data_IF_500289005549
#
_entry.id   IF_500289005549
#
_cell.length_a   1.000
_cell.length_b   1.000
_cell.length_c   1.000
_cell.angle_alpha   90.00
_cell.angle_beta   90.00
_cell.angle_gamma   90.00
#
_symmetry.space_group_name_H-M   'P 1'
#
loop_
_entity.id
_entity.type
_entity.pdbx_description
1 polymer ?
#
# COMPACT_ATOMS: atom_id res chain seq x y z
N UNK A 1 -25.89 14.40 41.95
CA UNK A 1 -25.33 13.18 42.90
C UNK A 1 -25.42 14.42 44.16
N UNK A 2 -26.28 14.68 45.05
CA UNK A 2 -26.09 15.75 46.46
C UNK A 2 -26.05 14.43 47.67
N UNK A 3 -25.28 14.82 48.71
CA UNK A 3 -25.22 13.96 49.67
C UNK A 3 -24.95 15.74 50.76
N UNK A 4 -25.54 15.35 52.05
CA UNK A 4 -25.14 16.48 52.90
C UNK A 4 -25.59 15.70 54.35
N UNK A 5 -24.96 15.65 55.65
CA UNK A 5 -24.70 15.47 56.90
C UNK A 5 -25.22 16.41 57.96
N UNK A 6 -26.17 16.63 58.88
CA UNK A 6 -25.96 17.38 59.89
C UNK A 6 -24.79 17.48 60.70
N UNK A 7 -24.06 18.17 61.11
CA UNK A 7 -22.96 18.84 62.29
C UNK A 7 -23.98 18.42 63.92
N UNK A 8 -23.76 16.97 64.07
CA UNK A 8 -23.49 16.64 65.57
C UNK A 8 -22.36 16.05 66.66
N UNK A 9 -22.16 16.88 67.08
CA UNK A 9 -20.96 16.48 67.85
C UNK A 9 -20.27 15.31 67.72
N UNK A 10 -19.76 14.56 67.46
CA UNK A 10 -18.95 13.25 67.55
C UNK A 10 -18.09 12.76 66.40
N UNK A 11 -16.56 12.92 66.97
CA UNK A 11 -15.92 13.24 66.15
C UNK A 11 -15.39 11.64 65.69
N UNK A 12 -16.16 11.13 64.76
CA UNK A 12 -15.48 9.78 64.26
C UNK A 12 -15.23 10.04 62.42
N UNK A 13 -13.48 9.36 61.95
CA UNK A 13 -13.20 9.24 60.80
C UNK A 13 -14.26 9.01 59.80
N UNK A 14 -15.56 8.22 59.99
CA UNK A 14 -16.78 8.23 59.19
C UNK A 14 -17.55 9.32 59.01
N UNK A 15 -17.94 10.24 59.97
CA UNK A 15 -18.42 11.61 59.48
C UNK A 15 -17.65 12.58 58.46
N UNK A 16 -16.47 12.70 59.23
CA UNK A 16 -15.09 13.53 57.70
C UNK A 16 -15.39 12.79 56.75
N UNK A 17 -15.20 11.23 56.12
CA UNK A 17 -15.38 11.09 55.17
C UNK A 17 -16.82 11.46 54.04
N UNK A 18 -17.42 11.59 54.84
CA UNK A 18 -19.08 11.72 54.21
C UNK A 18 -19.02 12.90 53.83
N UNK A 19 -18.41 14.06 54.12
CA UNK A 19 -18.62 15.72 54.26
C UNK A 19 -17.31 15.49 52.99
N UNK A 20 -16.35 15.36 53.09
CA UNK A 20 -15.61 15.21 51.97
C UNK A 20 -15.92 14.32 50.38
N UNK A 21 -16.69 13.39 49.88
CA UNK A 21 -17.73 12.83 49.41
C UNK A 21 -18.76 14.05 48.99
N UNK A 22 -19.44 14.48 49.76
CA UNK A 22 -20.60 15.49 49.47
C UNK A 22 -19.90 16.43 48.44
N UNK A 23 -18.97 17.26 49.00
CA UNK A 23 -18.41 18.35 48.83
C UNK A 23 -17.26 18.08 47.51
N UNK A 24 -16.65 17.09 47.21
CA UNK A 24 -16.10 16.54 45.81
C UNK A 24 -17.79 16.31 44.36
N UNK A 25 -18.58 15.65 45.08
CA UNK A 25 -19.72 15.28 44.17
C UNK A 25 -20.13 17.46 43.87
N UNK A 26 -20.55 18.02 44.38
CA UNK A 26 -21.23 18.89 44.79
C UNK A 26 -20.57 20.37 43.91
N UNK A 27 -19.40 20.39 44.20
CA UNK A 27 -18.07 21.01 43.78
C UNK A 27 -17.32 20.75 42.54
N UNK A 28 -17.07 19.64 42.55
CA UNK A 28 -16.19 19.01 41.82
C UNK A 28 -16.83 18.00 40.31
N UNK A 29 -18.04 18.41 40.10
CA UNK A 29 -18.63 17.36 38.87
C UNK A 29 -19.10 18.26 38.09
N UNK A 30 -19.23 18.00 36.54
CA UNK A 30 -19.99 18.83 35.30
C UNK A 30 -21.73 18.24 36.06
N UNK A 31 -22.14 19.42 36.09
CA UNK A 31 -23.88 18.74 36.07
C UNK A 31 -24.09 18.46 34.82
N UNK A 32 -25.02 17.37 34.75
CA UNK A 32 -26.02 16.83 33.78
C UNK A 32 -27.36 17.33 33.50
N UNK A 33 -27.83 16.87 32.86
CA UNK A 33 -29.47 17.15 32.58
C UNK A 33 -30.47 15.79 33.47
N UNK A 34 -29.55 14.67 33.68
CA UNK A 34 -30.34 14.02 34.77
C UNK A 34 -30.31 13.94 35.52
N UNK A 35 -30.46 14.81 36.54
CA UNK A 35 -29.99 15.16 38.24
C UNK A 35 -30.32 14.27 39.48
N UNK A 36 -29.90 13.80 40.08
CA UNK A 36 -30.30 12.67 41.34
C UNK A 36 -29.37 13.45 42.75
N UNK A 37 -30.83 13.41 43.59
CA UNK A 37 -30.17 14.28 45.08
C UNK A 37 -29.94 13.11 46.01
N UNK A 38 -29.41 12.78 47.30
CA UNK A 38 -29.24 11.45 48.14
C UNK A 38 -29.59 12.60 49.02
N UNK A 39 -30.50 12.34 50.63
CA UNK A 39 -30.11 13.34 51.92
C UNK A 39 -29.94 12.01 52.65
N UNK A 40 -28.76 11.63 52.94
CA UNK A 40 -28.45 10.57 54.02
C UNK A 40 -27.82 10.98 55.56
N UNK A 41 -27.49 10.40 56.40
CA UNK A 41 -27.16 10.40 57.89
C UNK A 41 -26.06 10.02 57.70
N UNK A 42 -26.24 8.48 57.31
CA UNK A 42 -24.85 7.86 57.55
C UNK A 42 -24.51 6.86 55.88
N UNK A 43 -23.23 6.25 56.57
CA UNK A 43 -22.46 5.67 55.37
C UNK A 43 -23.26 4.61 54.56
N UNK A 44 -24.01 3.98 55.96
CA UNK A 44 -24.57 2.85 55.83
C UNK A 44 -26.13 3.35 54.71
N UNK A 45 -26.58 4.23 55.23
CA UNK A 45 -28.10 4.98 54.69
C UNK A 45 -27.57 5.43 53.17
N UNK A 46 -26.06 5.62 53.37
CA UNK A 46 -26.11 6.13 52.00
C UNK A 46 -25.80 4.88 50.86
N UNK A 47 -25.12 3.90 51.29
CA UNK A 47 -24.87 2.71 50.48
C UNK A 47 -26.27 1.73 50.48
N UNK A 48 -27.40 2.11 51.28
CA UNK A 48 -28.66 0.91 51.08
C UNK A 48 -29.18 2.22 49.97
N UNK A 49 -29.24 3.03 50.07
CA UNK A 49 -29.83 4.00 49.03
C UNK A 49 -29.42 4.16 47.46
N UNK A 50 -28.03 3.75 47.49
CA UNK A 50 -27.66 3.70 46.12
C UNK A 50 -28.01 2.04 45.51
N UNK A 51 -27.93 1.25 46.33
CA UNK A 51 -28.44 -0.71 45.90
C UNK A 51 -30.08 -0.46 45.78
N UNK A 52 -30.66 0.53 45.79
CA UNK A 52 -32.32 0.55 45.74
C UNK A 52 -32.15 1.35 44.49
N UNK A 53 -31.08 2.51 44.44
CA UNK A 53 -31.17 3.38 42.92
C UNK A 53 -30.75 2.36 42.06
N UNK A 54 -30.05 1.79 42.33
CA UNK A 54 -29.15 0.47 41.23
C UNK A 54 -30.15 -0.59 40.90
N UNK A 55 -30.89 -1.00 41.31
CA UNK A 55 -31.91 -1.79 41.04
C UNK A 55 -33.54 -1.36 40.80
N UNK A 56 -33.58 0.14 40.33
CA UNK A 56 -35.12 0.97 40.16
C UNK A 56 -35.26 0.78 39.06
N UNK A 57 -36.57 0.46 38.30
CA UNK A 57 -36.45 0.56 36.87
C UNK A 57 -36.86 1.78 36.12
N UNK A 58 -37.30 2.66 37.61
CA UNK A 58 -37.90 3.90 36.92
C UNK A 58 -37.78 4.52 38.74
N UNK A 59 -36.88 6.10 38.60
CA UNK A 59 -36.61 6.75 39.70
C UNK A 59 -37.78 7.87 40.01
N UNK A 60 -38.26 7.55 39.44
CA UNK A 60 -40.01 8.47 39.86
C UNK A 60 -40.64 7.44 40.73
N UNK A 61 -40.58 6.33 41.10
CA UNK A 61 -41.21 5.22 42.03
C UNK A 61 -40.46 5.03 43.64
N UNK A 62 -39.26 5.92 43.42
CA UNK A 62 -38.26 5.41 44.64
C UNK A 62 -38.00 6.92 45.05
N UNK A 63 -39.00 8.08 44.81
CA UNK A 63 -38.48 9.63 44.79
C UNK A 63 -39.31 9.83 46.53
N UNK A 64 -37.96 10.42 46.89
CA UNK A 64 -38.73 10.91 48.52
C UNK A 64 -38.18 11.95 49.54
N UNK A 65 -38.12 12.15 50.17
CA UNK A 65 -37.47 13.23 50.95
C UNK A 65 -35.81 12.46 51.20
N UNK A 66 -35.52 11.40 51.03
CA UNK A 66 -34.10 10.56 51.34
C UNK A 66 -33.34 10.87 49.52
N UNK A 67 -34.57 10.17 48.50
CA UNK A 67 -34.10 10.57 47.17
C UNK A 67 -34.63 11.64 46.24
N UNK A 68 -33.99 12.89 45.98
CA UNK A 68 -34.72 13.70 45.21
C UNK A 68 -34.61 13.98 44.13
N UNK A 69 -35.75 13.51 42.85
CA UNK A 69 -35.54 13.51 41.47
C UNK A 69 -35.78 14.44 40.95
N UNK A 70 -34.95 15.02 39.62
CA UNK A 70 -35.73 16.06 38.51
C UNK A 70 -36.90 15.24 38.06
N UNK A 71 -37.47 14.51 38.35
CA UNK A 71 -38.65 13.43 37.20
C UNK A 71 -39.93 14.04 38.05
N UNK A 72 -40.15 14.57 39.00
CA UNK A 72 -41.22 14.89 39.95
C UNK A 72 -42.02 16.35 39.80
N UNK A 73 -42.78 16.46 40.02
CA UNK A 73 -43.34 18.25 40.48
C UNK A 73 -43.77 18.16 41.68
N UNK A 74 -42.95 19.25 42.04
CA UNK A 74 -42.88 19.53 43.76
C UNK A 74 -43.16 20.78 43.70
N UNK A 75 -44.69 21.00 44.64
CA UNK A 75 -45.42 22.10 44.80
C UNK A 75 -44.16 23.31 45.77
N UNK A 76 -43.48 23.90 45.03
CA UNK A 76 -42.49 25.14 45.55
C UNK A 76 -43.18 26.06 46.25
N UNK A 77 -43.67 26.35 47.20
CA UNK A 77 -44.12 27.54 48.20
C UNK A 77 -42.94 28.75 47.80
N UNK A 78 -43.69 30.13 47.55
CA UNK A 78 -42.63 30.92 47.83
C UNK A 78 -41.95 31.63 48.77
N UNK A 79 -42.21 30.94 49.88
CA UNK A 79 -42.36 31.49 51.56
C UNK A 79 -40.69 31.36 51.99
N UNK A 80 -39.84 30.15 51.29
CA UNK A 80 -38.29 29.85 51.33
C UNK A 80 -37.07 30.74 50.84
N UNK A 81 -37.28 31.81 50.19
CA UNK A 81 -36.25 32.55 49.27
C UNK A 81 -35.59 33.39 49.93
N UNK A 82 -35.57 33.31 51.28
CA UNK A 82 -34.86 33.93 51.93
C UNK A 82 -33.32 33.17 52.65
N UNK A 83 -32.55 32.49 52.03
CA UNK A 83 -31.42 31.85 52.70
C UNK A 83 -30.50 32.98 52.93
N UNK A 84 -31.09 33.53 53.95
CA UNK A 84 -29.59 34.29 54.84
C UNK A 84 -28.65 34.26 55.11
N UNK A 85 -27.65 35.02 54.88
CA UNK A 85 -26.20 34.63 54.62
C UNK A 85 -25.15 34.20 55.90
N UNK A 86 -26.16 34.10 57.31
CA UNK A 86 -25.29 33.45 58.58
C UNK A 86 -26.09 32.44 59.46
N UNK A 87 -26.92 31.12 58.58
CA UNK A 87 -27.43 30.31 58.92
C UNK A 87 -27.33 29.01 58.80
N UNK A 88 -26.79 28.16 59.86
CA UNK A 88 -26.70 26.47 59.09
C UNK A 88 -28.06 26.32 58.67
N UNK A 89 -27.73 25.42 57.45
CA UNK A 89 -28.84 24.79 56.44
C UNK A 89 -29.30 24.26 57.43
N UNK A 90 -30.60 23.79 57.72
CA UNK A 90 -31.44 22.99 58.48
C UNK A 90 -31.85 21.73 57.38
N UNK A 91 -32.66 20.83 57.96
CA UNK A 91 -33.28 19.54 56.68
C UNK A 91 -33.78 20.05 55.85
N UNK A 92 -34.40 20.96 56.32
CA UNK A 92 -35.92 21.76 55.01
C UNK A 92 -35.66 22.21 54.30
N UNK A 93 -34.59 22.99 54.49
CA UNK A 93 -33.37 24.18 53.44
C UNK A 93 -32.47 23.39 52.46
N UNK A 94 -32.19 22.53 53.33
CA UNK A 94 -31.29 21.30 52.05
C UNK A 94 -32.01 20.33 51.45
N UNK A 95 -33.14 20.12 51.74
CA UNK A 95 -33.61 19.04 51.08
C UNK A 95 -34.81 20.50 49.70
N UNK A 96 -34.61 22.15 49.98
CA UNK A 96 -35.29 22.46 49.39
C UNK A 96 -34.23 22.64 47.58
N UNK A 97 -33.20 23.03 48.92
CA UNK A 97 -31.68 23.39 47.78
C UNK A 97 -31.86 22.33 47.19
N UNK A 98 -31.82 21.11 47.41
CA UNK A 98 -31.65 19.70 46.45
C UNK A 98 -32.86 20.06 45.87
N UNK A 99 -34.20 19.93 45.67
CA UNK A 99 -35.01 20.39 44.77
C UNK A 99 -34.60 21.40 43.75
N UNK A 100 -34.42 22.38 44.17
CA UNK A 100 -34.18 23.38 43.10
C UNK A 100 -33.25 23.00 42.18
N UNK A 101 -31.88 22.15 43.06
CA UNK A 101 -30.88 22.07 42.26
C UNK A 101 -31.10 20.91 40.85
N UNK A 102 -31.79 19.89 41.19
CA UNK A 102 -32.28 18.68 40.46
C UNK A 102 -33.36 19.30 39.16
N UNK A 103 -34.12 20.58 39.56
CA UNK A 103 -35.01 21.28 38.23
C UNK A 103 -33.74 21.93 37.33
N UNK A 104 -32.53 21.84 37.51
CA UNK A 104 -31.99 22.76 36.80
C UNK A 104 -30.82 23.71 37.24
N UNK A 105 -32.21 24.25 38.22
CA UNK A 105 -31.08 25.55 39.01
C UNK A 105 -30.06 25.61 39.56
N UNK A 106 -29.07 27.05 39.40
CA UNK A 106 -27.58 26.72 39.78
C UNK A 106 -27.68 27.22 41.28
N UNK A 107 -27.09 26.28 41.82
CA UNK A 107 -26.80 26.26 43.52
C UNK A 107 -25.01 26.78 44.14
N UNK A 108 -25.52 27.44 44.43
CA UNK A 108 -23.74 28.06 45.02
C UNK A 108 -23.21 27.04 46.28
N UNK A 109 -23.11 26.09 46.02
CA UNK A 109 -22.81 25.02 47.28
C UNK A 109 -21.66 25.70 48.03
N UNK A 110 -20.68 26.45 47.72
CA UNK A 110 -19.50 27.37 48.91
C UNK A 110 -20.34 27.06 49.91
N UNK A 111 -21.40 28.18 50.03
CA UNK A 111 -22.30 28.89 51.02
C UNK A 111 -22.86 27.53 52.33
N UNK A 112 -22.54 26.48 51.57
CA UNK A 112 -22.89 25.11 52.95
C UNK A 112 -21.66 25.31 53.69
N UNK A 113 -20.29 25.42 52.73
CA UNK A 113 -19.15 25.30 53.88
C UNK A 113 -18.47 26.28 54.57
N UNK A 114 -19.05 27.49 54.87
CA UNK A 114 -18.40 28.96 55.35
C UNK A 114 -17.33 28.59 55.64
N UNK A 115 -16.49 28.90 54.41
CA UNK A 115 -14.89 28.77 54.60
C UNK A 115 -14.21 27.53 54.98
N UNK A 116 -14.39 26.70 55.96
CA UNK A 116 -13.94 25.35 56.07
C UNK A 116 -14.61 25.01 55.28
N UNK A 117 -13.53 24.24 53.92
CA UNK A 117 -13.74 23.26 52.77
C UNK A 117 -13.09 22.26 53.15
N UNK A 118 -13.95 20.96 53.17
CA UNK A 118 -13.21 19.29 52.91
C UNK A 118 -12.33 19.38 51.88
N UNK A 119 -11.14 18.39 52.52
CA UNK A 119 -10.19 17.84 51.27
C UNK A 119 -10.80 17.38 50.41
N UNK A 120 -10.20 17.30 49.50
CA UNK A 120 -10.65 16.71 47.80
C UNK A 120 -10.43 15.55 47.90
N UNK A 121 -11.47 14.54 48.21
CA UNK A 121 -11.09 13.04 47.79
C UNK A 121 -11.38 12.41 46.41
N UNK A 122 -10.33 11.59 46.12
CA UNK A 122 -10.55 10.81 44.86
C UNK A 122 -11.88 9.88 45.25
N UNK A 123 -12.88 10.03 44.08
CA UNK A 123 -14.19 9.43 43.81
C UNK A 123 -14.30 8.90 42.60
N UNK A 124 -15.19 7.95 42.52
CA UNK A 124 -15.36 6.89 40.96
C UNK A 124 -15.49 8.22 40.39
N UNK A 125 -15.33 7.62 38.76
CA UNK A 125 -14.92 9.02 37.53
C UNK A 125 -16.51 8.64 36.89
N UNK A 126 -16.62 9.52 35.55
CA UNK A 126 -17.97 9.52 35.51
C UNK A 126 -17.82 8.81 34.51
N UNK A 127 -18.70 7.50 34.53
CA UNK A 127 -19.29 5.85 33.50
C UNK A 127 -19.02 6.94 32.56
N UNK A 128 -18.64 7.02 31.73
CA UNK A 128 -18.78 7.75 30.07
C UNK A 128 -19.62 6.56 29.36
N UNK A 129 -20.63 7.00 28.61
CA UNK A 129 -21.21 6.26 27.74
C UNK A 129 -20.10 5.28 26.79
N UNK A 130 -19.56 4.03 26.34
CA UNK A 130 -19.08 3.44 25.67
C UNK A 130 -19.27 3.46 24.58
N UNK A 131 -19.92 4.49 23.87
CA UNK A 131 -20.16 4.92 22.13
C UNK A 131 -19.02 5.09 21.79
N UNK A 132 -18.69 4.02 20.82
CA UNK A 132 -17.44 3.93 19.84
C UNK A 132 -17.49 5.17 19.10
N UNK A 133 -17.18 6.06 19.38
CA UNK A 133 -16.72 7.38 18.86
C UNK A 133 -14.74 7.27 17.96
N UNK A 134 -14.58 7.19 17.49
CA UNK A 134 -13.37 6.83 16.48
C UNK A 134 -13.48 7.61 15.52
N UNK A 135 -12.75 8.80 15.56
CA UNK A 135 -12.41 9.37 13.97
C UNK A 135 -11.84 8.19 13.16
N UNK A 136 -12.73 7.34 12.34
CA UNK A 136 -11.63 6.06 11.15
C UNK A 136 -10.42 6.70 11.42
N UNK A 137 -9.36 5.85 12.33
CA UNK A 137 -8.54 5.53 11.52
C UNK A 137 -8.59 4.50 10.21
N UNK A 138 -8.67 5.29 9.43
CA UNK A 138 -8.34 4.67 8.37
C UNK A 138 -7.35 3.56 8.85
N UNK A 139 -7.11 3.00 8.78
CA UNK A 139 -6.30 2.12 9.14
C UNK A 139 -5.46 1.78 7.97
N UNK A 140 -4.34 2.60 8.24
CA UNK A 140 -3.12 2.80 6.94
C UNK A 140 -2.67 1.01 6.94
N UNK A 141 -3.68 -0.44 7.25
CA UNK A 141 -3.75 -1.17 6.48
C UNK A 141 -5.01 -0.95 5.96
N UNK A 142 -4.96 -0.22 4.45
CA UNK A 142 -5.94 -0.07 3.67
C UNK A 142 -5.61 -0.81 2.75
N UNK A 143 -5.80 -1.77 2.71
CA UNK A 143 -6.19 -2.69 1.47
C UNK A 143 -6.99 -1.67 0.92
N UNK A 144 -6.46 -0.41 0.45
CA UNK A 144 -6.85 -0.24 -1.09
C UNK A 144 -7.25 -1.32 -1.89
N UNK A 145 -8.32 -1.86 -1.98
CA UNK A 145 -8.79 -3.18 -3.14
C UNK A 145 -7.80 -2.61 -4.03
N UNK A 146 -6.55 -3.11 -3.77
CA UNK A 146 -5.73 -2.64 -5.23
C UNK A 146 -6.32 -3.42 -6.65
N UNK A 147 -6.36 -3.33 -7.28
CA UNK A 147 -7.13 -3.65 -8.54
C UNK A 147 -6.00 -4.83 -8.98
N UNK A 148 -5.01 -5.22 -8.61
CA UNK A 148 -4.29 -6.16 -9.24
C UNK A 148 -2.97 -6.02 -8.61
N UNK A 149 -1.86 -7.25 -8.48
CA UNK A 149 -0.72 -6.77 -7.60
C UNK A 149 -0.16 -5.37 -7.68
N UNK A 150 0.23 -5.54 -9.90
CA UNK A 150 1.08 -4.79 -9.88
C UNK A 150 -0.08 -3.01 -10.49
N UNK A 151 -0.99 -2.93 -10.06
CA UNK A 151 -1.88 -1.84 -10.39
C UNK A 151 -2.10 -1.70 -9.19
N UNK A 152 -2.40 -0.66 -8.53
CA UNK A 152 -3.23 -0.03 -7.31
C UNK A 152 -4.54 0.64 -8.30
N UNK A 153 -4.75 1.29 -8.75
CA UNK A 153 -6.06 2.00 -8.82
C UNK A 153 -5.81 2.57 -10.51
N UNK A 154 -7.43 2.90 -10.58
CA UNK A 154 -7.58 3.21 -11.96
C UNK A 154 -7.52 4.66 -11.62
N UNK A 155 -7.45 5.74 -12.29
CA UNK A 155 -7.24 6.93 -11.97
C UNK A 155 -7.99 7.78 -13.32
N UNK A 156 -8.70 7.09 -14.42
CA UNK A 156 -8.80 7.78 -15.44
C UNK A 156 -10.01 8.97 -15.18
N UNK A 157 -10.09 9.75 -16.04
CA UNK A 157 -10.82 10.56 -15.86
C UNK A 157 -11.66 11.05 -17.36
N UNK A 158 -12.48 12.10 -17.60
CA UNK A 158 -12.74 12.66 -18.89
C UNK A 158 -11.78 12.98 -19.98
N UNK A 159 -10.53 13.52 -19.77
CA UNK A 159 -9.52 13.98 -20.56
C UNK A 159 -8.48 12.47 -20.89
N UNK A 160 -8.47 11.38 -19.65
CA UNK A 160 -6.99 10.71 -20.22
C UNK A 160 -7.46 9.23 -19.30
N UNK A 161 -7.34 8.14 -19.86
CA UNK A 161 -7.62 7.26 -19.63
C UNK A 161 -6.10 6.31 -19.05
N UNK A 162 -6.30 6.68 -17.33
CA UNK A 162 -4.77 6.20 -16.94
C UNK A 162 -4.81 5.27 -15.67
N UNK A 163 -3.94 4.47 -15.38
CA UNK A 163 -3.77 3.90 -14.20
C UNK A 163 -2.36 4.24 -13.50
N UNK A 164 -2.32 4.00 -12.39
CA UNK A 164 -1.30 4.30 -11.07
C UNK A 164 -0.86 3.17 -10.80
N UNK A 165 0.25 2.75 -10.51
CA UNK A 165 0.97 1.93 -9.17
C UNK A 165 2.53 2.86 -8.95
N UNK A 166 2.01 2.57 -7.38
CA UNK A 166 3.28 2.67 -6.70
C UNK A 166 3.94 1.50 -6.13
N UNK A 167 5.77 1.95 -6.87
CA UNK A 167 6.94 0.67 -7.22
C UNK A 167 7.23 1.61 -5.22
N UNK A 168 7.62 -0.05 -4.63
CA UNK A 168 8.31 0.13 -2.99
C UNK A 168 9.28 -1.23 -3.57
N UNK A 169 10.39 -0.98 -2.43
CA UNK A 169 11.36 -2.00 -2.21
C UNK A 169 10.81 -3.25 -1.82
N UNK A 170 9.63 -3.21 -1.31
CA UNK A 170 8.74 -4.69 -0.96
C UNK A 170 8.12 -5.11 -1.83
N UNK A 171 7.97 -5.03 -2.77
CA UNK A 171 7.55 -5.44 -4.30
C UNK A 171 8.33 -6.81 -4.57
N UNK A 172 7.93 -7.75 -4.68
CA UNK A 172 8.86 -8.91 -4.69
C UNK A 172 9.75 -8.79 -6.10
N UNK A 173 8.75 -8.31 -6.82
CA UNK A 173 9.51 -8.42 -8.88
C UNK A 173 10.48 -7.58 -8.89
N UNK A 174 10.28 -5.98 -7.93
CA UNK A 174 11.59 -5.40 -7.83
C UNK A 174 12.96 -5.46 -6.86
N UNK A 175 12.65 -5.91 -5.69
CA UNK A 175 13.15 -5.98 -4.86
C UNK A 175 14.45 -7.51 -4.94
N UNK A 176 13.68 -8.26 -5.31
CA UNK A 176 14.82 -9.51 -6.36
C UNK A 176 15.20 -9.54 -7.64
N UNK A 177 14.98 -8.45 -8.36
CA UNK A 177 15.15 -8.05 -9.85
C UNK A 177 16.25 -6.67 -9.68
N UNK A 178 17.51 -7.25 -9.36
CA UNK A 178 18.92 -6.28 -8.95
C UNK A 178 19.74 -6.27 -9.86
N UNK A 179 20.20 -5.35 -11.03
CA UNK A 179 21.36 -5.62 -11.67
C UNK A 179 22.34 -3.92 -11.46
N UNK A 180 23.86 -4.28 -11.59
CA UNK A 180 24.60 -3.36 -11.42
C UNK A 180 24.29 -3.19 -9.90
N UNK A 181 23.47 -3.62 -8.61
CA UNK A 181 23.23 -3.36 -7.37
C UNK A 181 21.74 -2.00 -7.34
N UNK A 182 21.26 -1.75 -8.36
CA UNK A 182 19.97 -1.42 -8.23
C UNK A 182 19.07 -2.17 -8.39
N UNK A 183 17.78 -1.54 -8.07
CA UNK A 183 16.67 -2.28 -7.70
C UNK A 183 15.84 -1.61 -9.50
N UNK A 184 15.62 -2.87 -10.12
CA UNK A 184 15.16 -1.94 -11.47
C UNK A 184 13.84 -3.20 -11.77
N UNK A 185 12.74 -2.37 -11.99
CA UNK A 185 11.45 -3.20 -12.73
C UNK A 185 12.16 -4.19 -13.39
N UNK A 186 11.30 -5.17 -14.54
CA UNK A 186 12.05 -6.35 -14.94
C UNK A 186 11.27 -5.40 -16.21
N UNK A 187 11.92 -6.63 -17.39
CA UNK A 187 11.20 -6.16 -19.12
C UNK A 187 10.06 -6.64 -18.71
N UNK A 188 9.97 -7.79 -18.43
CA UNK A 188 8.71 -8.70 -18.02
C UNK A 188 7.69 -8.17 -17.61
N UNK A 189 7.81 -7.38 -16.48
CA UNK A 189 6.94 -6.97 -15.64
C UNK A 189 5.90 -5.68 -16.25
N UNK A 190 6.51 -4.93 -17.36
CA UNK A 190 5.49 -4.12 -17.92
C UNK A 190 4.66 -4.66 -18.52
N UNK A 191 4.36 -5.68 -19.30
CA UNK A 191 3.50 -6.33 -20.48
C UNK A 191 2.22 -7.30 -19.51
N UNK A 192 2.46 -8.01 -17.96
CA UNK A 192 1.58 -7.67 -17.33
C UNK A 192 0.99 -6.37 -16.94
N UNK A 193 1.51 -5.56 -16.58
CA UNK A 193 0.79 -4.01 -15.79
C UNK A 193 0.09 -3.57 -17.02
N UNK A 194 0.88 -3.55 -18.25
CA UNK A 194 -0.20 -3.23 -19.57
C UNK A 194 -1.06 -4.04 -19.98
N UNK A 195 -0.90 -4.70 -20.23
CA UNK A 195 -2.34 -5.61 -20.45
C UNK A 195 -3.37 -5.70 -19.59
N UNK A 196 -2.85 -5.82 -18.11
CA UNK A 196 -4.12 -5.98 -17.16
C UNK A 196 -5.20 -4.12 -17.17
N UNK A 197 -4.21 -3.58 -17.35
CA UNK A 197 -4.50 -1.81 -17.39
C UNK A 197 -5.45 -1.61 -18.68
N UNK A 198 -5.27 -2.57 -20.08
CA UNK A 198 -5.99 -2.85 -20.84
C UNK A 198 -7.07 -3.84 -20.71
N UNK A 199 -6.97 -4.69 -20.10
CA UNK A 199 -8.79 -5.80 -19.73
C UNK A 199 -9.08 -4.78 -18.94
N UNK A 200 -8.62 -4.27 -17.61
CA UNK A 200 -9.90 -3.41 -16.89
C UNK A 200 -10.67 -2.35 -17.47
N UNK A 201 -10.19 -2.10 -18.85
CA UNK A 201 -10.57 -0.99 -19.37
C UNK A 201 -11.70 -1.43 -20.49
N UNK A 202 -11.31 -2.38 -21.21
CA UNK A 202 -12.43 -2.58 -22.15
C UNK A 202 -13.55 -3.90 -21.25
N UNK A 203 -12.98 -4.69 -20.75
CA UNK A 203 -13.78 -5.35 -19.38
C UNK A 203 -14.86 -6.67 -20.43
N UNK A 204 -15.03 -6.55 -21.64
CA UNK A 204 -15.59 -7.71 -22.82
C UNK A 204 -14.94 -9.08 -23.47
N UNK A 205 -13.53 -7.82 -24.28
CA UNK A 205 -12.61 -8.84 -24.53
C UNK A 205 -11.83 -9.36 -23.75
N UNK A 206 -10.88 -10.61 -24.25
CA UNK A 206 -10.03 -10.65 -23.31
C UNK A 206 -8.84 -9.92 -24.21
N UNK A 207 -7.34 -9.38 -23.45
CA UNK A 207 -6.40 -8.54 -23.88
C UNK A 207 -5.42 -9.76 -24.48
N UNK A 208 -5.50 -10.17 -25.66
CA UNK A 208 -4.82 -11.09 -26.05
C UNK A 208 -3.18 -11.17 -26.97
N UNK A 209 -3.25 -9.56 -27.35
CA UNK A 209 -2.07 -8.94 -28.03
C UNK A 209 -1.49 -8.09 -27.90
N UNK A 210 0.22 -7.81 -27.90
CA UNK A 210 0.66 -6.58 -27.55
C UNK A 210 1.60 -6.39 -29.00
N UNK A 211 1.89 -5.50 -29.70
CA UNK A 211 2.40 -5.17 -30.49
C UNK A 211 3.61 -3.90 -30.36
N UNK A 212 5.03 -4.09 -31.20
CA UNK A 212 5.84 -2.84 -31.08
C UNK A 212 6.00 -2.20 -29.45
N UNK A 213 5.75 -3.39 -28.69
CA UNK A 213 6.70 -2.59 -27.10
C UNK A 213 7.77 -3.06 -27.24
N UNK A 214 8.85 -1.58 -26.81
CA UNK A 214 9.95 -0.73 -26.53
C UNK A 214 10.06 -0.93 -24.96
N UNK A 215 11.13 -0.64 -24.65
CA UNK A 215 11.66 -0.33 -23.66
C UNK A 215 12.71 0.98 -24.12
N UNK A 216 12.58 2.16 -23.46
CA UNK A 216 13.34 2.99 -23.55
C UNK A 216 14.05 3.66 -22.09
N UNK A 217 14.01 3.59 -21.48
CA UNK A 217 14.45 3.57 -20.31
C UNK A 217 14.19 2.47 -18.76
N UNK A 218 15.37 2.24 -18.26
CA UNK A 218 14.73 1.13 -16.97
C UNK A 218 14.32 1.94 -15.88
N UNK A 219 13.14 1.91 -15.51
CA UNK A 219 12.51 1.91 -13.73
C UNK A 219 13.13 1.71 -12.99
N UNK A 220 14.05 2.57 -12.26
CA UNK A 220 14.93 2.39 -11.46
C UNK A 220 14.47 2.71 -9.81
N UNK A 221 14.36 1.87 -8.73
CA UNK A 221 13.48 2.24 -7.07
C UNK A 221 15.24 2.84 -6.21
N UNK A 222 15.16 4.32 -6.58
CA UNK A 222 16.16 4.46 -5.57
C UNK A 222 15.46 4.83 -4.30
N UNK A 223 15.79 4.46 -3.15
CA UNK A 223 15.12 3.68 -1.73
C UNK A 223 14.32 4.21 -0.96
N UNK A 224 13.14 5.31 -1.91
CA UNK A 224 11.58 6.13 -1.92
C UNK A 224 11.21 5.12 -2.50
N UNK A 225 9.69 5.84 -2.34
CA UNK A 225 8.43 4.77 -3.53
C UNK A 225 8.35 5.85 -4.98
N UNK A 226 8.22 4.96 -6.08
CA UNK A 226 7.98 5.74 -7.10
C UNK A 226 6.99 5.62 -7.81
N UNK A 227 5.83 6.73 -8.02
CA UNK A 227 4.85 6.37 -8.72
C UNK A 227 5.25 6.17 -10.23
N UNK A 228 4.74 5.05 -10.58
CA UNK A 228 4.33 4.63 -11.95
C UNK A 228 2.77 5.29 -12.22
N UNK A 229 2.93 6.01 -13.32
CA UNK A 229 1.29 6.05 -14.44
C UNK A 229 1.65 5.34 -15.71
N UNK A 230 0.29 4.49 -15.89
CA UNK A 230 0.10 3.90 -17.22
C UNK A 230 -1.09 4.20 -17.81
N UNK A 231 -0.85 4.68 -19.14
CA UNK A 231 -1.79 5.81 -20.03
C UNK A 231 -2.38 4.71 -20.88
N UNK A 232 -3.51 5.11 -21.39
CA UNK A 232 -4.13 4.19 -23.21
C UNK A 232 -4.88 5.06 -23.39
N UNK A 233 -4.50 5.18 -24.60
CA UNK A 233 -4.42 5.45 -25.64
C UNK A 233 -5.47 5.37 -26.49
N UNK A 234 -6.47 5.31 -26.83
CA UNK A 234 -7.60 4.67 -28.02
C UNK A 234 -7.36 5.53 -29.12
N UNK A 235 -7.23 4.39 -30.42
CA UNK A 235 -7.37 4.63 -32.03
C UNK A 235 -8.24 4.03 -32.63
N UNK A 236 -8.53 4.33 -33.78
CA UNK A 236 -9.39 3.64 -34.87
C UNK A 236 -9.26 2.17 -34.54
N UNK A 237 -8.20 1.26 -34.72
CA UNK A 237 -7.68 0.04 -34.93
C UNK A 237 -7.29 -0.63 -33.90
N UNK A 238 -6.26 0.24 -32.63
CA UNK A 238 -5.61 -0.27 -31.83
C UNK A 238 -5.47 0.84 -30.13
N UNK A 239 -4.94 0.44 -29.37
CA UNK A 239 -4.74 1.11 -27.93
C UNK A 239 -3.56 1.19 -27.87
N UNK A 240 -2.69 2.39 -28.16
CA UNK A 240 -1.42 2.99 -27.97
C UNK A 240 -1.31 2.86 -26.22
N UNK A 241 -0.06 2.74 -25.64
CA UNK A 241 0.21 2.90 -24.21
C UNK A 241 1.30 2.99 -23.68
N UNK A 242 1.84 3.68 -22.92
CA UNK A 242 2.61 4.33 -22.08
C UNK A 242 2.75 4.32 -20.81
N UNK A 243 4.05 3.94 -20.40
CA UNK A 243 4.28 3.42 -19.03
C UNK A 243 5.67 4.49 -18.47
N UNK A 244 5.16 5.70 -17.97
CA UNK A 244 6.32 6.56 -17.22
C UNK A 244 6.04 6.67 -15.63
N UNK A 245 7.35 7.05 -15.05
CA UNK A 245 7.61 8.01 -13.89
C UNK A 245 7.33 9.46 -13.94
N UNK A 246 7.09 9.80 -13.19
CA UNK A 246 6.74 11.57 -12.80
C UNK A 246 7.29 11.65 -11.36
N UNK A 247 8.63 11.96 -11.01
CA UNK A 247 9.81 12.76 -10.31
C UNK A 247 10.24 13.96 -10.49
N UNK A 248 9.93 14.89 -9.54
CA UNK A 248 10.26 16.48 -9.26
C UNK A 248 10.04 17.00 -10.67
N UNK A 249 8.09 16.58 -10.90
CA UNK A 249 7.77 17.35 -12.30
C UNK A 249 7.95 16.84 -13.14
N UNK A 250 9.37 15.91 -13.66
CA UNK A 250 9.66 15.47 -14.81
C UNK A 250 9.20 13.77 -15.40
N UNK A 251 8.28 13.86 -16.17
CA UNK A 251 8.05 12.84 -16.98
C UNK A 251 8.69 11.93 -17.44
N UNK A 252 9.07 11.00 -16.89
CA UNK A 252 10.36 9.83 -17.68
C UNK A 252 9.84 9.06 -18.73
N UNK A 253 9.65 8.61 -19.38
CA UNK A 253 8.97 7.18 -20.51
C UNK A 253 9.69 6.32 -20.49
N UNK A 254 9.16 5.11 -19.90
CA UNK A 254 10.26 3.92 -20.12
C UNK A 254 9.75 2.57 -20.32
N UNK A 255 8.74 2.62 -21.04
CA UNK A 255 8.20 1.98 -21.78
C UNK A 255 6.66 2.17 -22.73
N UNK A 256 6.75 1.81 -23.80
CA UNK A 256 6.03 2.21 -24.84
C UNK A 256 5.42 1.22 -25.65
N UNK A 257 3.93 0.73 -26.78
CA UNK A 257 3.91 0.22 -27.52
C UNK A 257 2.33 0.23 -27.98
N UNK A 258 1.37 -0.80 -28.62
CA UNK A 258 0.34 -1.06 -28.80
C UNK A 258 -0.32 -2.15 -28.64
N UNK A 259 -1.54 -2.14 -28.09
CA UNK A 259 -2.56 -3.30 -27.40
C UNK A 259 -3.30 -3.57 -29.18
N UNK A 260 -3.27 -4.54 -29.43
CA UNK A 260 -4.43 -4.98 -30.57
C UNK A 260 -5.61 -6.14 -29.58
N UNK A 261 -7.05 -5.44 -29.80
CA UNK A 261 -7.86 -5.81 -28.93
C UNK A 261 -9.09 -6.59 -30.08
N UNK A 262 -8.49 -6.94 -30.89
CA UNK A 262 -9.26 -8.35 -31.85
C UNK A 262 -8.79 -9.53 -31.35
N UNK A 263 -10.50 -11.08 -31.29
CA UNK A 263 -9.55 -11.78 -30.58
C UNK A 263 -9.04 -12.68 -31.22
N UNK A 264 -7.79 -13.32 -30.80
CA UNK A 264 -7.16 -14.25 -31.60
C UNK A 264 -7.92 -15.84 -30.61
N UNK A 265 -7.56 -16.76 -31.64
CA UNK A 265 -8.33 -17.94 -31.04
C UNK A 265 -7.22 -18.57 -30.10
N UNK A 266 -8.07 -18.62 -28.52
CA UNK A 266 -7.19 -19.20 -27.70
C UNK A 266 -6.55 -20.26 -27.45
N UNK A 267 -6.48 -21.40 -28.31
CA UNK A 267 -5.81 -23.06 -28.81
C UNK A 267 -4.86 -22.00 -29.94
N UNK A 268 -3.88 -22.61 -29.83
CA UNK A 268 -2.74 -21.65 -30.29
C UNK A 268 -2.54 -23.34 -31.27
N UNK A 269 -2.26 -23.68 -32.43
CA UNK A 269 -2.65 -25.01 -33.01
C UNK A 269 -0.73 -25.83 -33.24
N UNK A 270 0.14 -24.69 -32.88
CA UNK A 270 1.20 -24.95 -32.44
C UNK A 270 1.30 -25.53 -31.29
N UNK A 271 2.28 -26.80 -31.91
CA UNK A 271 2.73 -27.74 -30.43
C UNK A 271 4.10 -28.60 -30.76
N UNK A 272 5.06 -27.80 -29.85
CA UNK A 272 6.41 -28.60 -29.63
C UNK A 272 6.72 -30.22 -28.92
N UNK A 273 7.39 -30.89 -29.34
CA UNK A 273 7.90 -31.79 -28.91
C UNK A 273 8.88 -31.58 -27.86
N UNK A 274 8.74 -31.45 -26.52
CA UNK A 274 9.62 -31.26 -25.80
C UNK A 274 10.68 -31.97 -25.82
N UNK A 275 10.44 -33.85 -25.78
CA UNK A 275 11.96 -34.69 -25.47
C UNK A 275 12.80 -34.69 -26.96
N UNK A 276 11.96 -34.59 -27.91
CA UNK A 276 12.62 -34.08 -29.39
C UNK A 276 13.63 -32.69 -28.84
N UNK A 277 13.25 -31.86 -28.33
CA UNK A 277 13.92 -30.85 -28.10
C UNK A 277 15.66 -31.19 -27.41
N UNK A 278 15.28 -31.78 -26.51
CA UNK A 278 15.87 -31.80 -25.22
C UNK A 278 17.45 -32.42 -26.02
N UNK A 279 16.62 -33.68 -26.81
CA UNK A 279 17.40 -34.84 -27.42
C UNK A 279 18.26 -33.95 -28.31
N UNK A 280 18.06 -33.07 -29.07
CA UNK A 280 19.07 -32.23 -29.81
C UNK A 280 19.89 -31.23 -29.08
N UNK A 281 19.41 -30.52 -28.05
CA UNK A 281 20.21 -29.75 -26.86
C UNK A 281 21.55 -30.83 -26.34
N UNK A 282 23.07 -30.36 -26.43
CA UNK A 282 24.18 -30.92 -26.29
C UNK A 282 24.41 -30.80 -24.69
N UNK A 283 24.15 -29.60 -24.13
CA UNK A 283 24.65 -29.24 -23.18
C UNK A 283 22.98 -29.19 -21.94
N UNK A 284 23.02 -29.63 -20.47
CA UNK A 284 22.45 -29.38 -19.76
C UNK A 284 23.17 -28.53 -18.63
N UNK A 285 22.39 -27.55 -17.74
CA UNK A 285 22.71 -26.70 -16.88
C UNK A 285 21.62 -26.52 -15.54
N UNK A 286 22.20 -26.73 -14.65
CA UNK A 286 21.65 -26.35 -13.66
C UNK A 286 21.04 -24.75 -13.40
N UNK A 287 20.01 -24.53 -12.74
CA UNK A 287 19.63 -23.13 -12.33
C UNK A 287 20.73 -22.66 -11.54
N UNK A 288 20.64 -23.04 -10.68
CA UNK A 288 21.89 -22.68 -9.39
C UNK A 288 23.03 -21.98 -10.12
N UNK A 289 23.79 -22.63 -11.36
CA UNK A 289 24.69 -23.02 -12.06
C UNK A 289 24.12 -21.99 -12.69
N UNK A 290 23.25 -21.20 -13.44
CA UNK A 290 22.46 -20.43 -14.34
C UNK A 290 22.81 -18.66 -13.17
N UNK A 291 21.97 -18.93 -11.75
CA UNK A 291 22.70 -17.44 -11.31
C UNK A 291 23.45 -17.13 -10.88
N UNK A 292 24.46 -18.23 -10.48
CA UNK A 292 25.63 -18.12 -10.27
C UNK A 292 26.26 -17.20 -11.03
N UNK A 293 26.12 -16.93 -12.52
CA UNK A 293 26.83 -17.48 -13.37
C UNK A 293 26.36 -15.73 -13.89
N UNK A 294 24.85 -15.73 -13.65
CA UNK A 294 24.35 -14.11 -13.79
C UNK A 294 24.88 -12.98 -12.82
N UNK A 295 24.87 -12.91 -11.56
CA UNK A 295 25.39 -12.85 -10.31
C UNK A 295 27.32 -12.16 -10.61
N UNK A 296 27.89 -13.49 -11.47
CA UNK A 296 29.10 -12.82 -12.32
C UNK A 296 29.11 -11.66 -12.89
N UNK A 297 27.78 -11.56 -14.01
CA UNK A 297 27.41 -10.73 -14.59
C UNK A 297 27.03 -9.39 -14.00
N UNK A 298 27.15 -9.05 -12.93
CA UNK A 298 26.08 -8.01 -12.22
C UNK A 298 24.49 -7.97 -12.10
N UNK A 299 24.25 -9.24 -12.35
CA UNK A 299 22.44 -9.88 -12.79
C UNK A 299 22.56 -10.23 -11.00
N UNK A 300 22.35 -9.68 -10.15
CA UNK A 300 21.92 -10.86 -8.48
C UNK A 300 20.34 -10.47 -8.06
N UNK A 301 19.70 -11.95 -8.95
CA UNK A 301 18.39 -12.59 -8.70
C UNK A 301 18.54 -12.65 -7.33
N UNK A 302 17.19 -12.38 -6.75
CA UNK A 302 16.72 -12.82 -5.43
C UNK A 302 15.51 -13.99 -5.98
N UNK A 303 15.47 -14.43 -4.30
CA UNK A 303 14.65 -15.94 -4.63
C UNK A 303 13.36 -16.14 -5.16
N UNK A 304 12.55 -15.04 -5.38
CA UNK A 304 11.56 -14.29 -6.28
C UNK A 304 11.74 -14.40 -7.58
N UNK A 305 12.46 -14.08 -8.76
CA UNK A 305 12.98 -14.25 -9.75
C UNK A 305 14.12 -15.28 -10.34
N UNK A 306 14.50 -16.02 -9.29
CA UNK A 306 15.45 -17.31 -9.45
C UNK A 306 14.03 -18.62 -10.59
N UNK A 307 13.25 -18.31 -11.14
CA UNK A 307 12.35 -19.19 -11.50
C UNK A 307 12.74 -20.36 -12.48
N UNK A 308 14.48 -20.65 -13.35
CA UNK A 308 15.13 -21.28 -14.17
C UNK A 308 15.66 -22.61 -13.11
N UNK A 309 15.16 -23.49 -13.46
CA UNK A 309 15.28 -25.17 -12.87
C UNK A 309 16.31 -25.68 -13.87
N UNK A 310 15.85 -25.50 -14.87
CA UNK A 310 17.14 -26.55 -15.83
C UNK A 310 16.78 -26.13 -17.12
N UNK A 311 18.48 -25.83 -17.75
CA UNK A 311 18.51 -25.18 -19.10
C UNK A 311 18.94 -26.18 -20.33
N UNK A 312 18.60 -26.65 -21.15
CA UNK A 312 18.94 -27.91 -21.64
C UNK A 312 19.38 -26.64 -23.52
N UNK A 313 20.69 -26.43 -24.13
CA UNK A 313 20.99 -26.03 -24.80
C UNK A 313 21.87 -26.11 -26.02
N UNK A 314 21.82 -26.01 -26.95
CA UNK A 314 23.33 -26.03 -27.95
C UNK A 314 22.81 -24.69 -28.37
N UNK A 315 23.53 -24.58 -30.01
CA UNK A 315 24.41 -22.95 -30.26
C UNK A 315 23.14 -22.69 -30.76
N UNK A 316 21.99 -22.89 -31.57
CA UNK A 316 20.89 -22.39 -32.14
C UNK A 316 19.49 -22.14 -31.38
N UNK A 317 19.67 -23.23 -29.92
CA UNK A 317 18.03 -23.24 -29.38
C UNK A 317 18.57 -23.44 -27.88
N UNK A 318 17.55 -22.88 -27.10
CA UNK A 318 17.55 -22.96 -25.78
C UNK A 318 16.01 -23.82 -25.15
N UNK A 319 16.11 -24.85 -24.91
CA UNK A 319 14.50 -25.40 -23.49
C UNK A 319 14.90 -24.91 -22.58
N UNK A 320 14.30 -24.13 -21.68
CA UNK A 320 14.36 -23.94 -20.10
C UNK A 320 13.15 -24.49 -19.47
N UNK A 321 13.19 -25.21 -18.69
CA UNK A 321 12.05 -25.73 -17.77
C UNK A 321 12.17 -24.42 -16.53
N UNK A 322 11.05 -24.06 -16.26
CA UNK A 322 11.09 -22.53 -15.66
C UNK A 322 9.42 -22.94 -14.69
N UNK A 323 10.09 -22.77 -13.31
CA UNK A 323 8.88 -22.98 -12.02
C UNK A 323 8.73 -22.18 -11.27
N UNK A 324 7.80 -21.53 -10.89
CA UNK A 324 8.02 -20.52 -9.60
C UNK A 324 8.40 -20.85 -7.97
N UNK A 325 9.16 -20.32 -7.26
CA UNK A 325 9.74 -21.08 -6.41
C UNK A 325 8.41 -21.28 -5.50
N UNK A 326 8.40 -22.35 -4.58
CA UNK A 326 7.07 -22.78 -3.96
C UNK A 326 6.76 -22.19 -2.79
N UNK A 327 7.46 -21.08 -1.98
CA UNK A 327 6.84 -19.85 -1.25
C UNK A 327 6.02 -19.07 -1.85
N UNK A 328 5.81 -18.33 -3.08
CA UNK A 328 5.58 -17.68 -3.91
C UNK A 328 4.22 -18.22 -4.56
N UNK A 329 3.69 -19.80 -5.17
CA UNK A 329 3.31 -20.48 -6.06
C UNK A 329 1.69 -19.43 -6.13
N UNK A 330 1.35 -18.88 -5.08
CA UNK A 330 -0.15 -18.77 -4.42
C UNK A 330 -0.34 -16.98 -5.14
N UNK A 331 0.71 -16.40 -5.75
CA UNK A 331 0.93 -15.23 -6.37
C UNK A 331 0.46 -15.82 -7.41
N UNK A 332 0.77 -16.84 -8.27
CA UNK A 332 0.76 -16.91 -9.86
C UNK A 332 -1.00 -17.15 -10.41
N UNK A 333 -1.92 -16.96 -9.19
CA UNK A 333 -3.20 -16.85 -9.46
C UNK A 333 -3.96 -16.00 -10.10
N UNK A 334 -2.66 -14.96 -9.75
CA UNK A 334 -3.26 -12.93 -9.81
C UNK A 334 -2.50 -12.49 -11.48
N UNK A 335 -1.97 -13.47 -11.99
CA UNK A 335 -0.95 -12.62 -13.16
C UNK A 335 -1.72 -13.59 -14.36
N UNK A 336 -1.72 -13.22 -15.88
CA UNK A 336 -1.67 -13.69 -17.25
C UNK A 336 -0.06 -14.66 -17.79
N UNK A 337 0.80 -13.29 -17.13
CA UNK A 337 1.73 -12.63 -17.43
C UNK A 337 2.43 -12.81 -16.20
N UNK A 338 2.83 -13.88 -14.91
CA UNK A 338 3.88 -13.63 -14.04
C UNK A 338 5.25 -13.23 -13.97
N UNK A 339 5.28 -11.90 -13.97
CA UNK A 339 6.12 -11.60 -14.19
C UNK A 339 8.26 -12.78 -13.92
N UNK A 340 8.22 -13.03 -13.12
CA UNK A 340 9.21 -14.19 -12.68
C UNK A 340 9.19 -15.23 -13.67
N UNK A 341 8.14 -15.55 -14.46
CA UNK A 341 8.25 -16.76 -15.23
C UNK A 341 8.06 -16.31 -16.68
N UNK A 342 7.62 -14.80 -17.02
CA UNK A 342 8.11 -14.34 -18.28
C UNK A 342 9.73 -13.63 -18.14
N UNK A 343 10.64 -13.21 -17.15
CA UNK A 343 11.43 -13.05 -16.80
C UNK A 343 12.48 -13.88 -17.11
N UNK A 344 11.96 -14.95 -16.59
CA UNK A 344 12.89 -16.68 -16.68
C UNK A 344 13.01 -17.09 -17.78
N UNK A 345 11.55 -16.58 -19.17
CA UNK A 345 12.07 -17.26 -20.44
C UNK A 345 13.12 -16.30 -20.96
N UNK A 346 13.37 -14.55 -20.51
CA UNK A 346 14.27 -13.79 -20.99
C UNK A 346 15.25 -13.66 -20.51
N UNK A 347 15.56 -13.93 -19.09
CA UNK A 347 16.80 -14.61 -18.68
C UNK A 347 17.41 -15.60 -19.83
N UNK A 348 16.97 -17.02 -19.77
CA UNK A 348 17.05 -18.02 -20.65
C UNK A 348 17.78 -17.57 -22.20
N UNK A 349 17.83 -16.46 -22.89
CA UNK A 349 18.30 -16.47 -23.97
C UNK A 349 20.14 -16.09 -23.62
N UNK A 350 20.25 -15.99 -22.61
CA UNK A 350 21.66 -15.64 -22.09
C UNK A 350 22.09 -16.90 -22.36
N UNK A 351 21.64 -17.97 -22.10
CA UNK A 351 22.12 -19.10 -22.65
C UNK A 351 22.37 -19.96 -24.06
N UNK A 352 21.89 -19.41 -24.72
CA UNK A 352 22.31 -19.43 -26.40
C UNK A 352 23.97 -19.20 -26.27
N UNK A 353 24.16 -20.46 -27.00
CA UNK A 353 25.79 -20.37 -26.92
C UNK A 353 26.86 -20.10 -27.62
N UNK A 354 26.37 -18.92 -28.10
CA UNK A 354 27.26 -17.90 -28.78
C UNK A 354 27.80 -16.94 -28.46
N UNK A 355 27.69 -16.89 -27.12
CA UNK A 355 28.47 -15.95 -26.09
C UNK A 355 29.68 -16.01 -25.45
N UNK A 356 30.61 -15.66 -26.66
CA UNK A 356 32.27 -14.92 -26.28
C UNK A 356 32.09 -13.51 -26.27
N UNK A 357 30.67 -12.80 -27.33
CA UNK A 357 30.85 -11.53 -27.12
C UNK A 357 29.96 -11.06 -25.92
N UNK A 358 28.47 -12.04 -25.79
CA UNK A 358 27.37 -11.18 -24.36
C UNK A 358 28.54 -11.55 -23.10
N UNK A 359 29.73 -12.37 -22.73
CA UNK A 359 30.56 -12.53 -21.76
C UNK A 359 30.84 -11.05 -21.25
N UNK A 360 30.64 -10.74 -20.26
CA UNK A 360 31.03 -9.48 -19.02
C UNK A 360 30.57 -7.82 -20.04
N UNK A 361 29.33 -8.37 -20.72
CA UNK A 361 28.30 -7.19 -21.16
C UNK A 361 26.83 -7.41 -20.90
N UNK A 362 26.06 -6.16 -20.01
CA UNK A 362 24.71 -6.53 -19.99
C UNK A 362 24.05 -5.73 -21.14
N UNK A 363 23.17 -7.04 -21.49
CA UNK A 363 22.19 -6.57 -22.07
C UNK A 363 20.81 -7.02 -21.38
N UNK A 364 19.97 -5.81 -21.89
CA UNK A 364 18.88 -5.93 -21.54
C UNK A 364 17.53 -5.48 -22.50
N UNK A 365 16.39 -5.98 -22.29
CA UNK A 365 15.25 -6.03 -23.15
C UNK A 365 15.43 -4.65 -23.87
N UNK A 366 14.98 -4.29 -25.10
CA UNK A 366 15.02 -3.33 -25.67
C UNK A 366 13.71 -3.04 -26.30
N UNK A 367 12.95 -4.35 -26.93
CA UNK A 367 11.73 -4.55 -28.03
C UNK A 367 11.38 -5.80 -27.93
N UNK A 368 10.12 -5.83 -27.97
CA UNK A 368 9.44 -6.83 -28.79
C UNK A 368 8.29 -6.35 -30.14
N UNK A 369 8.57 -6.91 -31.12
CA UNK A 369 7.40 -6.90 -32.34
C UNK A 369 6.10 -7.39 -31.85
N UNK A 370 6.15 -8.44 -31.67
CA UNK A 370 5.03 -9.18 -31.26
C UNK A 370 4.20 -9.74 -30.28
N UNK A 371 3.92 -10.05 -28.96
CA UNK A 371 3.79 -10.93 -28.24
C UNK A 371 1.58 -11.60 -28.43
N UNK A 372 1.97 -12.88 -28.34
CA UNK A 372 0.72 -13.42 -28.36
C UNK A 372 -0.22 -14.39 -27.53
N UNK A 373 -1.02 -14.04 -26.78
CA UNK A 373 -0.85 -14.54 -25.28
C UNK A 373 -2.38 -15.38 -25.42
N UNK A 374 -2.23 -16.72 -25.48
CA UNK A 374 -3.25 -17.89 -25.76
C UNK A 374 -4.60 -17.90 -24.79
N UNK A 375 -2.93 -17.92 -23.62
CA UNK A 375 -3.51 -18.51 -22.03
C UNK A 375 -2.98 -18.13 -20.55
N UNK A 376 -3.40 -18.04 -19.76
CA UNK A 376 -2.60 -17.74 -18.55
C UNK A 376 -1.63 -18.77 -18.54
N UNK A 377 -0.41 -18.66 -18.14
CA UNK A 377 1.07 -18.89 -17.90
C UNK A 377 0.72 -19.89 -16.30
N UNK A 378 1.17 -20.79 -16.50
CA UNK A 378 1.05 -22.18 -14.92
C UNK A 378 1.84 -21.58 -14.21
N UNK A 379 2.37 -21.90 -12.85
CA UNK A 379 3.54 -21.83 -12.42
C UNK A 379 4.32 -23.18 -12.61
N UNK A 380 4.69 -23.47 -13.99
CA UNK A 380 5.54 -24.60 -14.29
C UNK A 380 5.35 -24.51 -15.55
N UNK A 381 6.33 -24.40 -16.17
CA UNK A 381 6.37 -24.27 -18.11
C UNK A 381 7.53 -24.42 -18.53
N UNK A 382 7.57 -24.53 -19.42
CA UNK A 382 9.07 -24.41 -20.68
C UNK A 382 8.97 -23.39 -20.90
N UNK A 383 10.15 -22.79 -21.62
CA UNK A 383 10.31 -21.57 -22.68
C UNK A 383 11.42 -22.44 -23.23
N UNK A 384 10.89 -22.12 -24.96
CA UNK A 384 11.64 -22.62 -25.76
C UNK A 384 12.18 -21.52 -26.78
N UNK A 385 13.35 -21.13 -26.74
CA UNK A 385 14.12 -20.06 -27.46
C UNK A 385 14.80 -20.16 -28.60
N UNK A 386 15.11 -19.92 -29.77
CA UNK A 386 15.64 -19.05 -30.92
C UNK A 386 15.93 -18.84 -31.43
N UNK A 387 18.00 -18.09 -31.47
CA UNK A 387 18.26 -16.99 -32.18
C UNK A 387 17.84 -16.54 -33.78
N UNK A 388 17.22 -15.45 -34.09
CA UNK A 388 17.27 -15.08 -35.41
C UNK A 388 17.39 -15.50 -36.40
N UNK A 389 18.19 -15.58 -37.58
CA UNK A 389 19.68 -15.24 -38.04
C UNK A 389 19.48 -14.21 -39.17
N UNK A 390 18.23 -13.51 -39.44
CA UNK A 390 17.98 -12.36 -39.85
C UNK A 390 19.52 -11.43 -39.81
N UNK A 391 19.61 -11.49 -41.07
CA UNK A 391 21.30 -10.71 -41.65
C UNK A 391 21.57 -9.04 -41.01
N UNK A 392 22.28 -8.38 -40.31
CA UNK A 392 22.58 -7.25 -39.69
C UNK A 392 21.60 -7.25 -38.75
N UNK A 393 20.96 -7.36 -37.79
CA UNK A 393 21.33 -6.77 -36.55
C UNK A 393 23.00 -6.07 -35.88
N UNK A 394 22.17 -4.93 -35.81
CA UNK A 394 23.22 -3.93 -35.36
C UNK A 394 24.86 -4.63 -34.38
N UNK A 395 25.67 -4.13 -34.83
CA UNK A 395 26.64 -4.53 -33.19
C UNK A 395 26.23 -4.24 -32.15
N UNK A 396 25.67 -5.02 -31.54
CA UNK A 396 25.44 -4.92 -30.31
C UNK A 396 23.79 -5.19 -29.45
N UNK A 397 23.44 -6.11 -30.79
CA UNK A 397 21.68 -6.30 -31.02
C UNK A 397 21.63 -7.65 -31.20
N UNK A 398 20.49 -8.21 -30.13
CA UNK A 398 20.56 -9.55 -30.50
C UNK A 398 19.03 -10.41 -30.40
N UNK A 399 18.29 -10.85 -31.57
CA UNK A 399 16.48 -11.18 -31.68
C UNK A 399 16.79 -12.52 -31.62
N UNK A 400 15.74 -12.98 -30.84
CA UNK A 400 14.92 -14.03 -30.61
C UNK A 400 13.56 -14.46 -30.51
N UNK A 401 12.91 -15.60 -30.71
CA UNK A 401 12.11 -16.10 -30.86
C UNK A 401 11.70 -16.75 -29.88
N UNK A 402 10.52 -16.46 -28.90
CA UNK A 402 10.33 -17.35 -27.75
C UNK A 402 9.07 -17.96 -27.55
N UNK A 403 8.85 -19.26 -27.21
CA UNK A 403 7.98 -19.71 -27.00
C UNK A 403 7.46 -20.21 -25.72
N UNK A 404 6.57 -19.63 -25.21
CA UNK A 404 6.21 -20.38 -23.55
C UNK A 404 5.02 -21.81 -23.59
N UNK A 405 5.50 -22.72 -23.11
CA UNK A 405 4.78 -24.33 -23.33
C UNK A 405 4.38 -24.77 -21.86
N UNK A 406 2.84 -25.13 -22.14
CA UNK A 406 2.80 -26.25 -21.16
C UNK A 406 3.34 -27.40 -21.22
N UNK A 407 3.32 -28.26 -20.10
CA UNK A 407 3.43 -30.07 -19.62
C UNK A 407 3.93 -30.63 -21.06
N UNK A 408 2.51 -30.17 -22.13
CA UNK A 408 2.82 -31.20 -22.92
C UNK A 408 3.32 -30.36 -24.84
N UNK A 409 4.31 -29.21 -24.22
CA UNK A 409 4.38 -29.09 -25.41
C UNK A 409 4.13 -27.39 -25.78
N UNK A 410 2.26 -27.72 -25.43
CA UNK A 410 1.09 -26.65 -26.21
C UNK A 410 1.72 -25.28 -26.06
N UNK A 411 1.93 -24.13 -26.81
CA UNK A 411 1.99 -22.85 -27.03
C UNK A 411 1.20 -22.16 -26.15
N UNK A 412 1.77 -21.30 -25.15
CA UNK A 412 0.44 -21.03 -24.46
C UNK A 412 0.94 -18.99 -24.77
N UNK A 413 2.11 -18.89 -25.02
CA UNK A 413 2.44 -17.42 -25.09
C UNK A 413 3.40 -17.57 -26.53
N UNK A 414 3.15 -16.89 -27.14
CA UNK A 414 4.39 -16.51 -28.18
C UNK A 414 4.74 -15.22 -28.15
N UNK A 415 6.27 -14.95 -28.13
CA UNK A 415 7.10 -13.48 -27.99
C UNK A 415 8.15 -13.73 -29.85
N UNK A 416 7.01 -12.91 -30.57
CA UNK A 416 8.24 -12.92 -31.63
C UNK A 416 9.21 -11.22 -31.86
N UNK A 417 10.05 -11.40 -32.35
CA UNK A 417 11.05 -10.51 -32.36
C UNK A 417 11.63 -9.79 -31.18
N UNK A 418 11.83 -10.70 -29.88
CA UNK A 418 12.22 -10.39 -28.69
C UNK A 418 13.39 -10.01 -28.60
N UNK A 419 14.07 -8.08 -28.41
CA UNK A 419 15.82 -7.89 -29.43
C UNK A 419 16.56 -7.28 -27.70
N UNK A 420 17.37 -7.86 -27.58
CA UNK A 420 18.33 -7.21 -26.54
C UNK A 420 18.95 -6.44 -26.83
N UNK A 421 19.42 -5.34 -26.13
CA UNK A 421 20.41 -4.30 -26.47
C UNK A 421 21.64 -4.54 -25.36
N UNK A 422 22.98 -4.23 -26.00
CA UNK A 422 24.35 -4.10 -25.23
C UNK A 422 23.77 -2.36 -24.28
N UNK A 423 23.81 -2.64 -22.57
CA UNK A 423 24.28 -1.16 -22.20
C UNK A 423 25.27 -1.23 -21.32
N UNK A 424 25.82 0.41 -21.00
CA UNK A 424 26.57 0.28 -20.62
C UNK A 424 26.33 0.67 -18.61
N UNK A 425 26.82 -0.25 -17.71
CA UNK A 425 26.54 0.24 -16.14
C UNK A 425 26.54 1.59 -15.62
N UNK A 426 26.72 2.67 -16.59
CA UNK A 426 26.99 3.93 -16.39
C UNK A 426 25.30 4.75 -16.62
N UNK A 427 24.80 3.83 -17.94
CA UNK A 427 23.75 4.22 -18.43
C UNK A 427 22.47 3.78 -17.60
N UNK A 428 22.73 2.88 -16.23
CA UNK A 428 22.24 2.43 -15.94
C UNK A 428 22.05 3.07 -14.19
N UNK A 429 23.46 3.93 -13.78
CA UNK A 429 23.18 4.52 -12.23
C UNK A 429 23.33 5.53 -12.72
N UNK A 430 22.22 6.15 -13.32
CA UNK A 430 21.49 7.65 -13.62
C UNK A 430 20.48 8.30 -12.76
N UNK A 431 21.37 8.53 -10.90
CA UNK A 431 20.60 9.54 -10.76
C UNK A 431 21.86 9.96 -9.28
N UNK A 432 22.10 10.76 -10.62
CA UNK A 432 22.96 12.31 -9.93
C UNK A 432 24.66 12.59 -10.91
N UNK A 433 24.30 13.44 -11.86
CA UNK A 433 25.79 14.22 -12.41
C UNK A 433 26.87 14.37 -11.35
N UNK A 434 27.82 13.59 -11.26
CA UNK A 434 28.63 14.31 -10.39
C UNK A 434 29.27 15.34 -10.66
N UNK A 435 29.57 16.46 -9.76
CA UNK A 435 29.86 17.83 -10.23
C UNK A 435 31.49 17.75 -10.69
N UNK A 436 32.17 16.85 -10.80
CA UNK A 436 33.35 16.40 -11.42
C UNK A 436 32.92 16.23 -13.19
N UNK A 437 32.20 15.78 -13.75
CA UNK A 437 31.87 15.44 -14.74
C UNK A 437 31.12 16.72 -15.35
N UNK A 438 30.53 17.88 -14.89
CA UNK A 438 29.76 19.30 -15.22
C UNK A 438 31.13 19.65 -15.24
N UNK A 439 31.78 20.20 -14.47
CA UNK A 439 33.01 20.69 -14.38
C UNK A 439 33.93 20.36 -15.27
N UNK A 440 34.13 19.15 -15.84
CA UNK A 440 35.27 18.95 -16.94
C UNK A 440 34.42 19.33 -18.10
N UNK A 441 33.51 19.19 -18.71
CA UNK A 441 32.84 19.48 -19.59
C UNK A 441 32.80 20.55 -20.00
N UNK A 442 32.45 21.63 -18.72
CA UNK A 442 32.85 23.56 -18.80
C UNK A 442 33.79 23.70 -18.84
N UNK A 443 35.12 23.10 -18.45
CA UNK A 443 36.67 23.02 -19.05
C UNK A 443 36.92 22.76 -20.39
N UNK A 444 36.29 21.65 -21.33
CA UNK A 444 36.52 21.71 -22.04
C UNK A 444 35.86 22.51 -23.11
N UNK A 445 34.62 22.99 -23.15
CA UNK A 445 34.45 24.16 -23.38
C UNK A 445 34.62 25.40 -23.43
N UNK A 446 35.38 26.14 -22.20
CA UNK A 446 36.21 27.03 -21.82
C UNK A 446 37.61 26.75 -23.00
N UNK A 447 38.09 25.72 -22.55
CA UNK A 447 39.33 25.47 -23.83
C UNK A 447 38.82 24.99 -25.39
N UNK A 448 37.99 25.40 -25.77
CA UNK A 448 37.63 25.16 -27.26
C UNK A 448 37.89 23.68 -27.75
N UNK A 449 37.95 22.45 -26.40
CA UNK A 449 38.25 21.42 -27.12
C UNK A 449 36.62 20.61 -26.59
N UNK A 450 35.70 20.92 -26.18
CA UNK A 450 34.57 20.22 -25.96
C UNK A 450 33.99 19.09 -27.36
N UNK A 451 33.73 18.05 -27.50
CA UNK A 451 33.41 17.69 -28.06
C UNK A 451 31.80 17.92 -28.22
N UNK A 452 30.97 17.40 -29.28
CA UNK A 452 29.74 17.82 -30.14
C UNK A 452 28.47 17.33 -29.27
N UNK A 453 29.55 15.97 -28.85
CA UNK A 453 28.57 14.87 -27.66
C UNK A 453 28.25 15.23 -26.34
N UNK A 454 29.42 16.18 -25.80
CA UNK A 454 29.18 16.19 -24.63
C UNK A 454 28.61 17.57 -24.12
N UNK A 455 28.70 19.00 -25.51
CA UNK A 455 28.05 20.34 -25.42
C UNK A 455 26.84 19.26 -25.42
N UNK A 456 26.59 18.55 -25.78
CA UNK A 456 24.71 18.08 -25.88
C UNK A 456 24.51 17.34 -24.77
N UNK A 457 24.95 16.26 -24.30
CA UNK A 457 25.24 15.62 -22.86
C UNK A 457 25.01 17.13 -21.66
N UNK A 458 25.30 18.15 -21.81
CA UNK A 458 24.82 18.84 -21.01
C UNK A 458 23.83 19.89 -20.92
N UNK A 459 23.17 20.14 -22.55
CA UNK A 459 21.87 20.84 -22.78
C UNK A 459 20.58 20.50 -22.80
N UNK A 460 20.90 19.18 -22.81
CA UNK A 460 19.81 18.42 -22.54
C UNK A 460 19.61 17.21 -21.64
N UNK A 461 20.21 17.74 -20.22
CA UNK A 461 19.94 16.60 -18.94
C UNK A 461 20.23 15.13 -19.58
N UNK A 462 20.81 14.59 -20.06
CA UNK A 462 21.08 13.90 -21.39
C UNK A 462 19.66 13.07 -22.17
N UNK A 463 19.10 14.19 -23.00
CA UNK A 463 18.26 13.07 -24.37
C UNK A 463 18.53 13.98 -25.01
N UNK A 464 19.19 13.70 -26.08
CA UNK A 464 18.53 13.82 -28.30
C UNK A 464 17.61 13.32 -28.59
N UNK A 465 16.78 14.27 -29.47
CA UNK A 465 16.26 13.31 -30.76
C UNK A 465 15.98 14.87 -31.29
N UNK A 466 15.79 15.14 -32.54
CA UNK A 466 16.43 14.34 -33.74
C UNK A 466 16.61 15.47 -34.47
N UNK A 467 17.88 15.25 -35.76
CA UNK A 467 17.10 14.91 -36.93
C UNK A 467 18.20 14.35 -37.34
#
# INVERSE_FOLDING_TARGET
>A
MYIKFSRYENDSDVDIFLEEIAYVLQCGRNTKDVRVAIYVETLTDLKDTLERICVAENLKEISSDTVITSLETYNMNQKETNLSENTFFDKHQLIYLAKIWVKGQKSNWDKLYHGNYPFKRSIPTYPFEKEHYWVPIVNSIGKVDKLHPMVDNNKSDFNEQYYCKEFSSKDLYIRDHRIDGEMILPGAAYLELVRFCAQDAIKEEDITVLENVYWTKPLQLTDSLVTCKIVLKPTEENIKFEVKTIQDDIDTMHCYGQIIYDPIDKLCAEIFDIELIKSRCTKETDGEKCYEKFQEYGFAYGPYMQSIKTVYSNSNEVLTRIHIPNKYKEDSKFYVLHPSIIDGAFQSVMAVNKSVEIKGNMYLPHKIDKIEIFNRVPERCFAYIMESKEQELQKNQFRFEIYILNDEGRVLVKVSGYTVKKVRSSEIQNHKLSDETVLHIFENIQNGNAKQEEIEYLLNGGNYDYE
#
